data_IF_004956927076
#
_entry.id   IF_004956927076
#
_cell.length_a   1.000
_cell.length_b   1.000
_cell.length_c   1.000
_cell.angle_alpha   90.00
_cell.angle_beta   90.00
_cell.angle_gamma   90.00
#
_symmetry.space_group_name_H-M   'P 1'
#
loop_
_entity.id
_entity.type
_entity.pdbx_description
1 polymer ?
#
# COMPACT_ATOMS: atom_id res chain seq x y z
N UNK A 1 -1.98 -24.67 -23.46
CA UNK A 1 -3.13 -24.14 -23.32
C UNK A 1 -2.96 -24.13 -21.84
N UNK A 2 -2.97 -23.66 -20.70
CA UNK A 2 -3.47 -23.19 -19.05
C UNK A 2 -4.53 -23.65 -19.04
N UNK A 3 -4.52 -24.41 -18.60
CA UNK A 3 -6.11 -24.63 -17.70
C UNK A 3 -6.41 -24.08 -16.59
N UNK A 4 -5.54 -23.36 -16.08
CA UNK A 4 -5.10 -23.01 -14.40
C UNK A 4 -6.31 -21.94 -14.48
N UNK A 5 -6.18 -20.80 -15.46
CA UNK A 5 -6.98 -19.70 -15.40
C UNK A 5 -8.86 -19.65 -15.63
N UNK A 6 -9.53 -20.71 -15.98
CA UNK A 6 -10.39 -21.09 -15.90
C UNK A 6 -11.07 -21.75 -14.62
N UNK A 7 -10.22 -22.31 -13.97
CA UNK A 7 -10.39 -22.24 -12.56
C UNK A 7 -10.58 -21.49 -11.48
N UNK A 8 -9.68 -20.09 -11.66
CA UNK A 8 -9.29 -19.51 -11.04
C UNK A 8 -10.53 -18.25 -11.08
N UNK A 9 -10.57 -17.88 -12.28
CA UNK A 9 -11.79 -16.95 -12.50
C UNK A 9 -13.01 -17.59 -12.12
N UNK A 10 -13.64 -18.83 -12.48
CA UNK A 10 -14.56 -19.80 -11.94
C UNK A 10 -14.36 -19.63 -10.29
N UNK A 11 -13.56 -20.06 -9.94
CA UNK A 11 -13.27 -19.62 -8.09
C UNK A 11 -13.81 -18.59 -7.74
N UNK A 12 -13.58 -17.57 -8.14
CA UNK A 12 -13.44 -15.87 -7.79
C UNK A 12 -15.10 -15.51 -7.99
N UNK A 13 -15.58 -16.49 -9.22
CA UNK A 13 -17.01 -16.19 -9.45
C UNK A 13 -18.26 -16.67 -8.78
N UNK A 14 -17.61 -17.44 -8.13
CA UNK A 14 -18.53 -18.44 -6.52
C UNK A 14 -18.32 -17.65 -5.70
N UNK A 15 -17.14 -16.82 -5.10
CA UNK A 15 -16.89 -16.21 -4.16
C UNK A 15 -17.97 -14.50 -4.06
N UNK A 16 -18.61 -14.08 -4.34
CA UNK A 16 -19.04 -12.87 -4.64
C UNK A 16 -18.84 -12.28 -3.13
N UNK A 17 -18.83 -12.59 -2.18
CA UNK A 17 -18.80 -11.96 -0.87
C UNK A 17 -17.20 -11.30 -0.42
N UNK A 18 -16.50 -11.89 -0.89
CA UNK A 18 -15.00 -11.36 -0.87
C UNK A 18 -14.53 -10.18 -0.65
N UNK A 19 -14.48 -9.83 0.37
CA UNK A 19 -14.06 -8.50 0.82
C UNK A 19 -12.35 -8.48 0.46
N UNK A 20 -11.35 -9.22 1.15
CA UNK A 20 -10.28 -9.18 0.94
C UNK A 20 -9.44 -10.01 -0.09
N UNK A 21 -8.60 -9.65 -1.07
CA UNK A 21 -8.14 -10.68 -2.10
C UNK A 21 -6.65 -10.42 -2.15
N UNK A 22 -5.65 -10.97 -2.09
CA UNK A 22 -4.17 -11.03 -2.59
C UNK A 22 -4.19 -12.03 -3.71
N UNK A 23 -3.79 -11.56 -4.89
CA UNK A 23 -3.08 -12.10 -6.14
C UNK A 23 -2.05 -12.11 -6.20
N UNK A 24 -1.00 -12.98 -5.76
CA UNK A 24 0.19 -13.06 -5.97
C UNK A 24 0.43 -14.28 -7.15
N UNK A 25 0.10 -14.09 -8.18
CA UNK A 25 0.04 -14.66 -9.23
C UNK A 25 1.29 -13.95 -10.57
N UNK A 26 1.30 -14.93 -11.19
CA UNK A 26 2.14 -14.90 -12.20
C UNK A 26 1.12 -14.20 -13.37
N UNK A 27 -0.27 -14.33 -13.10
CA UNK A 27 -1.30 -14.25 -13.82
C UNK A 27 -1.61 -12.42 -14.17
N UNK A 28 -1.80 -11.87 -15.06
CA UNK A 28 -2.35 -10.44 -15.01
C UNK A 28 -3.40 -10.34 -14.40
N UNK A 29 -3.98 -9.36 -13.45
CA UNK A 29 -4.87 -8.68 -13.16
C UNK A 29 -6.13 -8.01 -13.91
N UNK A 30 -5.44 -7.83 -14.86
CA UNK A 30 -6.54 -7.88 -16.19
C UNK A 30 -7.48 -8.86 -16.88
N UNK A 31 -6.88 -10.29 -16.80
CA UNK A 31 -8.05 -11.09 -17.27
C UNK A 31 -8.84 -11.48 -15.75
N UNK A 32 -8.82 -11.02 -14.77
CA UNK A 32 -10.08 -11.55 -13.74
C UNK A 32 -10.57 -10.15 -13.17
N UNK A 33 -10.81 -8.96 -13.76
CA UNK A 33 -11.56 -7.86 -13.62
C UNK A 33 -13.00 -8.29 -13.47
N UNK A 34 -13.69 -9.41 -14.75
CA UNK A 34 -14.77 -9.26 -14.93
C UNK A 34 -15.71 -9.93 -13.94
N UNK A 35 -14.61 -11.06 -13.04
CA UNK A 35 -14.82 -11.57 -11.72
C UNK A 35 -14.95 -10.86 -10.63
N UNK A 36 -13.55 -9.70 -10.48
CA UNK A 36 -13.43 -8.66 -9.11
C UNK A 36 -14.61 -7.54 -9.23
N UNK A 37 -14.76 -7.11 -10.28
CA UNK A 37 -16.36 -6.37 -10.83
C UNK A 37 -17.83 -6.61 -9.92
N UNK A 38 -17.53 -8.38 -10.11
CA UNK A 38 -18.46 -8.67 -9.21
C UNK A 38 -18.64 -8.71 -7.73
N UNK A 39 -17.32 -8.30 -7.25
CA UNK A 39 -17.47 -8.51 -5.63
C UNK A 39 -17.25 -6.78 -5.65
N UNK A 40 -17.69 -6.98 -4.07
CA UNK A 40 -17.41 -5.59 -3.13
C UNK A 40 -16.11 -5.83 -2.24
N UNK A 41 -14.87 -5.56 -3.18
CA UNK A 41 -13.59 -5.81 -2.89
C UNK A 41 -13.53 -4.44 -2.03
N UNK A 42 -12.64 -4.29 -0.52
CA UNK A 42 -12.22 -2.95 -0.21
C UNK A 42 -10.66 -3.24 0.20
N UNK A 43 -10.10 -4.60 -0.14
CA UNK A 43 -8.40 -4.62 0.04
C UNK A 43 -7.94 -5.44 -0.63
N UNK A 44 -7.15 -5.14 -1.91
CA UNK A 44 -6.73 -5.52 -2.89
C UNK A 44 -5.00 -5.90 -2.80
N UNK A 45 -4.35 -6.68 -2.93
CA UNK A 45 -3.34 -6.86 -3.17
C UNK A 45 -2.65 -7.54 -4.40
N UNK A 46 -2.38 -7.14 -5.07
CA UNK A 46 -2.08 -7.52 -7.01
C UNK A 46 -1.19 -6.75 -7.76
N UNK A 47 -0.58 -7.51 -9.04
CA UNK A 47 -0.16 -6.92 -9.80
C UNK A 47 -0.76 -6.27 -11.23
N UNK A 48 -0.06 -4.50 -11.34
CA UNK A 48 -1.45 -4.12 -11.52
C UNK A 48 -0.36 -3.47 -12.90
N UNK A 49 0.35 -4.52 -13.47
CA UNK A 49 1.77 -4.05 -14.64
C UNK A 49 0.91 -4.06 -15.81
N UNK A 50 0.07 -4.96 -15.75
CA UNK A 50 -1.05 -4.92 -17.11
C UNK A 50 -2.20 -4.13 -17.37
N UNK A 51 -2.52 -3.48 -16.02
CA UNK A 51 -3.75 -2.40 -16.46
C UNK A 51 -3.52 -1.06 -17.02
N UNK A 52 -4.52 -0.83 -17.35
CA UNK A 52 -4.57 0.80 -18.34
C UNK A 52 -5.33 1.65 -17.63
N UNK A 53 -5.74 2.60 -17.87
CA UNK A 53 -6.49 4.01 -17.04
C UNK A 53 -7.73 3.69 -16.77
N UNK A 54 -8.06 3.07 -18.29
CA UNK A 54 -9.92 2.68 -18.23
C UNK A 54 -10.19 1.83 -16.88
N UNK A 55 -9.52 0.60 -16.87
CA UNK A 55 -9.27 -0.43 -16.00
C UNK A 55 -9.46 0.36 -14.45
N UNK A 56 -8.64 0.99 -13.92
CA UNK A 56 -9.37 1.69 -12.90
C UNK A 56 -10.43 2.89 -12.53
N UNK A 57 -10.95 3.22 -13.56
CA UNK A 57 -12.37 3.71 -13.51
C UNK A 57 -13.80 2.90 -13.74
N UNK A 58 -13.53 1.38 -13.82
CA UNK A 58 -14.27 0.01 -13.46
C UNK A 58 -15.08 0.01 -12.64
N UNK A 59 -15.85 -0.97 -12.59
CA UNK A 59 -16.47 -1.24 -11.05
C UNK A 59 -15.72 -1.87 -10.30
N UNK A 60 -14.55 -2.40 -11.09
CA UNK A 60 -13.73 -3.39 -9.71
C UNK A 60 -13.02 -2.23 -8.30
N UNK A 61 -12.82 -1.36 -8.94
CA UNK A 61 -11.88 -0.39 -8.02
C UNK A 61 -12.66 0.56 -7.16
N UNK A 62 -14.30 0.47 -7.79
CA UNK A 62 -15.12 1.67 -7.07
C UNK A 62 -15.48 1.29 -5.31
N UNK A 63 -15.02 0.17 -4.58
CA UNK A 63 -14.91 -0.02 -3.20
C UNK A 63 -13.66 0.13 -2.71
N UNK A 64 -12.38 -0.33 -4.07
CA UNK A 64 -11.30 -0.49 -3.11
C UNK A 64 -10.96 0.77 -2.18
N UNK A 65 -10.65 0.24 -0.60
CA UNK A 65 -9.94 0.96 -0.03
C UNK A 65 -8.23 1.11 0.24
N UNK A 66 -8.07 -0.34 0.39
CA UNK A 66 -6.51 -0.18 0.82
C UNK A 66 -6.10 -1.24 -0.86
N UNK A 67 -4.85 -0.51 -1.29
CA UNK A 67 -4.38 -1.30 -2.53
C UNK A 67 -3.24 -1.42 -2.44
N UNK A 68 -2.62 -3.12 -1.97
CA UNK A 68 -1.21 -3.38 -2.01
C UNK A 68 -0.60 -3.47 -3.50
N UNK A 69 0.03 -2.95 -4.21
CA UNK A 69 0.65 -2.81 -5.10
C UNK A 69 1.75 -3.68 -5.73
N UNK A 70 1.85 -4.07 -6.86
CA UNK A 70 3.14 -4.99 -6.95
C UNK A 70 3.58 -4.98 -8.71
N UNK A 71 4.45 -4.97 -8.90
CA UNK A 71 4.46 -5.10 -10.75
C UNK A 71 4.17 -3.27 -11.42
N UNK A 72 4.27 -2.40 -10.25
CA UNK A 72 4.14 -1.18 -10.91
C UNK A 72 4.69 -0.49 -11.35
N UNK A 73 5.88 -0.92 -11.96
CA UNK A 73 7.05 -0.17 -12.22
C UNK A 73 7.05 1.43 -13.00
N UNK A 74 7.98 2.16 -12.91
CA UNK A 74 7.99 3.28 -13.74
C UNK A 74 7.31 4.65 -13.48
N UNK A 75 7.83 5.34 -13.91
CA UNK A 75 7.02 6.70 -14.02
C UNK A 75 5.54 7.66 -13.12
N UNK A 76 5.31 8.92 -12.58
CA UNK A 76 4.32 9.34 -12.51
C UNK A 76 3.27 9.08 -13.26
N UNK A 77 3.35 9.16 -14.77
CA UNK A 77 2.05 8.73 -15.38
C UNK A 77 1.61 7.19 -15.29
N UNK A 78 2.34 6.22 -15.05
CA UNK A 78 1.99 4.85 -14.32
C UNK A 78 1.29 4.97 -12.98
N UNK A 79 1.55 6.19 -11.82
CA UNK A 79 0.44 6.41 -10.73
C UNK A 79 -0.38 6.97 -10.77
N UNK A 80 -0.77 7.80 -11.65
CA UNK A 80 -1.54 8.69 -12.17
C UNK A 80 -2.67 7.98 -12.04
N UNK A 81 -3.00 6.85 -12.13
CA UNK A 81 -4.35 5.97 -12.73
C UNK A 81 -5.13 5.65 -11.33
N UNK A 82 -4.42 6.10 -10.33
CA UNK A 82 -4.46 5.38 -9.00
C UNK A 82 -5.34 6.70 -8.07
N UNK A 83 -5.46 7.95 -9.08
CA UNK A 83 -5.96 9.41 -8.52
C UNK A 83 -7.04 8.87 -9.07
N UNK A 84 -8.01 8.16 -9.98
CA UNK A 84 -9.04 8.29 -9.87
C UNK A 84 -9.91 7.22 -8.98
N UNK A 85 -9.50 6.13 -8.18
CA UNK A 85 -9.65 5.16 -7.35
C UNK A 85 -10.65 5.80 -6.26
N UNK A 86 -11.97 6.24 -6.63
CA UNK A 86 -12.20 7.29 -5.47
C UNK A 86 -12.67 6.73 -4.18
N UNK A 87 -12.35 5.41 -3.51
CA UNK A 87 -12.31 5.44 -2.27
C UNK A 87 -11.17 4.45 -1.64
N UNK A 88 -10.13 5.46 -2.57
CA UNK A 88 -8.55 4.47 -2.32
C UNK A 88 -8.25 5.59 -0.83
N UNK A 89 -7.73 4.96 0.21
CA UNK A 89 -7.59 5.64 1.78
C UNK A 89 -5.82 5.03 1.69
N UNK A 90 -5.38 3.99 1.73
CA UNK A 90 -4.68 2.70 1.32
C UNK A 90 -3.83 2.55 0.42
N UNK A 91 -2.26 3.18 -0.09
CA UNK A 91 -1.62 2.67 -1.22
C UNK A 91 -0.65 1.93 -0.67
N UNK A 92 0.21 0.73 -0.68
CA UNK A 92 1.58 0.57 -0.41
C UNK A 92 2.18 0.24 -1.64
N UNK A 93 3.46 0.26 -1.86
CA UNK A 93 4.23 0.18 -3.22
C UNK A 93 5.56 -0.42 -2.44
N UNK A 94 5.46 -1.75 -3.48
CA UNK A 94 7.19 -2.50 -2.87
C UNK A 94 8.18 -2.35 -3.93
N UNK A 95 7.86 -1.24 -5.16
CA UNK A 95 9.09 -0.99 -6.06
C UNK A 95 9.43 0.11 -6.13
N UNK A 96 10.87 -0.08 -6.71
CA UNK A 96 11.24 1.49 -6.95
C UNK A 96 10.64 2.73 -7.55
N UNK A 97 10.04 3.14 -6.76
CA UNK A 97 9.00 4.48 -6.92
C UNK A 97 9.92 5.77 -7.49
N UNK A 98 9.92 6.53 -8.15
CA UNK A 98 10.31 8.21 -8.26
C UNK A 98 9.52 8.98 -7.57
N UNK A 99 10.16 9.68 -6.66
CA UNK A 99 9.84 10.35 -5.74
C UNK A 99 8.53 11.42 -5.91
N UNK A 100 8.64 11.99 -7.04
CA UNK A 100 7.46 12.73 -8.21
C UNK A 100 6.43 11.93 -7.91
N UNK A 101 6.43 10.37 -8.04
CA UNK A 101 5.07 10.04 -8.20
C UNK A 101 4.88 9.71 -6.49
N UNK A 102 5.54 9.78 -5.38
CA UNK A 102 5.36 10.06 -4.26
C UNK A 102 4.70 11.02 -3.83
N UNK A 103 5.31 12.19 -4.50
CA UNK A 103 4.67 13.41 -3.72
C UNK A 103 3.13 13.66 -4.48
N UNK A 104 3.37 13.55 -5.52
CA UNK A 104 2.15 13.75 -6.73
C UNK A 104 0.87 12.92 -6.23
N UNK A 105 1.17 11.33 -5.51
CA UNK A 105 0.01 10.74 -4.59
C UNK A 105 -0.43 11.49 -3.41
N UNK A 106 0.32 11.73 -2.61
CA UNK A 106 0.23 12.22 -1.91
C UNK A 106 -0.29 13.79 -2.45
N UNK A 107 -0.46 14.49 -2.67
CA UNK A 107 -0.91 15.39 -3.42
C UNK A 107 -2.20 15.19 -3.96
N UNK A 108 -2.69 14.43 -4.96
CA UNK A 108 -3.61 14.09 -5.80
C UNK A 108 -5.17 13.21 -5.29
N UNK A 109 -4.27 12.30 -4.40
CA UNK A 109 -5.30 11.12 -3.62
C UNK A 109 -5.81 11.97 -2.16
N UNK A 110 -7.05 12.42 -2.71
CA UNK A 110 -7.52 13.51 -1.77
C UNK A 110 -7.89 13.16 -0.52
N UNK A 111 -8.40 11.36 -0.57
CA UNK A 111 -8.74 10.46 0.62
C UNK A 111 -7.74 9.74 1.47
N UNK A 112 -6.47 9.73 0.53
CA UNK A 112 -5.33 9.24 1.06
C UNK A 112 -5.12 9.48 2.56
N UNK A 113 -5.39 8.53 3.45
CA UNK A 113 -4.45 8.49 4.66
C UNK A 113 -3.06 7.76 5.41
N UNK A 114 -2.71 6.55 4.61
CA UNK A 114 -1.38 6.16 4.04
C UNK A 114 -0.90 6.05 2.61
N UNK A 115 0.34 6.18 2.67
CA UNK A 115 0.94 6.03 1.64
C UNK A 115 2.12 5.45 2.41
N UNK A 116 2.56 3.81 1.99
CA UNK A 116 3.22 3.25 2.94
C UNK A 116 4.52 2.38 1.45
N UNK A 117 5.41 3.14 1.69
CA UNK A 117 6.71 2.44 0.96
C UNK A 117 7.51 1.12 1.64
N UNK A 118 7.54 0.43 1.13
CA UNK A 118 8.15 -0.88 1.62
C UNK A 118 9.25 -1.62 0.62
N UNK A 119 10.63 -1.69 1.61
CA UNK A 119 11.43 -2.57 1.30
C UNK A 119 11.85 -3.37 1.68
N UNK A 120 12.51 -4.81 1.24
CA UNK A 120 13.46 -5.62 1.70
C UNK A 120 14.88 -5.31 1.67
N UNK A 121 15.25 -4.98 1.06
CA UNK A 121 17.06 -3.96 1.10
C UNK A 121 16.81 -2.74 1.08
N UNK A 122 16.89 -2.08 2.18
CA UNK A 122 17.44 -0.34 2.46
C UNK A 122 18.43 -0.27 1.35
N UNK A 123 19.54 -1.04 1.38
CA UNK A 123 20.75 -0.01 0.42
C UNK A 123 19.63 0.07 -1.20
N UNK A 124 19.45 -0.50 -1.80
CA UNK A 124 18.56 -0.42 -2.73
C UNK A 124 17.52 0.69 -3.37
N UNK A 125 17.33 1.75 -2.22
CA UNK A 125 16.58 2.79 -2.25
C UNK A 125 17.36 4.17 -2.10
N UNK A 126 18.22 4.42 -2.66
CA UNK A 126 18.42 5.59 -2.95
C UNK A 126 17.70 6.59 -3.09
N UNK A 127 16.38 6.50 -2.44
CA UNK A 127 15.58 7.96 -2.33
C UNK A 127 16.44 8.81 -1.38
N UNK A 128 16.66 10.25 -2.36
CA UNK A 128 17.52 11.09 -1.59
C UNK A 128 16.41 11.64 -0.34
N UNK A 129 16.27 11.41 0.32
CA UNK A 129 14.83 11.47 1.58
C UNK A 129 15.67 13.11 2.00
N UNK A 130 16.81 13.36 2.11
CA UNK A 130 17.30 14.60 2.36
C UNK A 130 16.88 15.99 1.63
N UNK A 131 16.98 15.61 -0.11
CA UNK A 131 16.38 17.01 -0.89
C UNK A 131 14.95 17.20 -0.45
N UNK A 132 14.25 16.47 -0.23
CA UNK A 132 12.77 16.35 0.06
C UNK A 132 11.97 16.64 0.96
N UNK A 133 11.94 18.55 1.26
CA UNK A 133 11.24 18.06 2.44
C UNK A 133 9.56 17.45 2.87
N UNK A 134 9.60 16.20 2.51
CA UNK A 134 8.40 15.73 2.73
C UNK A 134 7.99 15.20 3.88
N UNK A 135 7.73 16.10 4.69
CA UNK A 135 7.32 16.38 6.34
C UNK A 135 5.63 15.96 6.22
N UNK A 136 4.67 14.73 5.28
CA UNK A 136 3.61 14.37 5.43
C UNK A 136 3.19 13.20 5.98
N UNK A 137 2.85 13.48 7.20
CA UNK A 137 2.31 12.47 7.94
C UNK A 137 1.83 10.67 7.48
N UNK A 138 1.58 10.97 6.41
CA UNK A 138 0.72 10.11 5.60
C UNK A 138 1.58 9.19 5.41
N UNK A 139 2.92 9.69 4.78
CA UNK A 139 4.31 9.26 4.10
C UNK A 139 4.51 7.61 5.45
N UNK A 140 4.90 6.62 5.29
CA UNK A 140 5.50 5.98 5.91
C UNK A 140 6.52 4.85 5.32
N UNK A 141 7.59 4.43 5.77
CA UNK A 141 8.45 4.10 5.53
C UNK A 141 9.07 2.66 6.17
N UNK A 142 8.99 1.82 5.38
CA UNK A 142 8.95 0.14 6.22
C UNK A 142 9.53 -0.76 5.77
N UNK A 143 10.77 -1.74 6.76
CA UNK A 143 11.63 -3.04 6.34
C UNK A 143 10.25 -3.47 6.39
N UNK A 144 9.85 -4.15 5.45
CA UNK A 144 9.32 -5.38 5.99
C UNK A 144 9.15 -6.71 4.47
N UNK A 145 9.07 -8.08 4.65
CA UNK A 145 9.17 -9.17 4.20
C UNK A 145 7.74 -9.14 3.77
N UNK A 146 7.69 -8.72 2.22
CA UNK A 146 6.19 -8.82 1.72
C UNK A 146 6.16 -10.22 1.47
N UNK A 147 4.45 -10.49 1.28
CA UNK A 147 4.07 -11.99 0.87
C UNK A 147 3.90 -13.08 1.83
N UNK A 148 3.86 -12.70 3.25
CA UNK A 148 3.56 -13.50 3.63
C UNK A 148 2.13 -13.70 4.27
N UNK A 149 1.91 -14.83 4.13
CA UNK A 149 0.82 -15.31 4.05
C UNK A 149 -0.24 -15.28 5.59
N UNK A 150 0.84 -15.21 6.75
CA UNK A 150 0.28 -14.87 7.95
C UNK A 150 0.05 -13.34 8.14
N UNK A 151 0.19 -12.43 7.55
CA UNK A 151 0.19 -11.00 7.90
C UNK A 151 -1.50 -11.16 7.12
N UNK A 152 -1.52 -11.01 5.89
CA UNK A 152 -3.37 -11.18 5.41
C UNK A 152 -3.80 -12.26 6.05
N UNK A 153 -3.98 -13.19 6.72
CA UNK A 153 -4.53 -13.85 7.28
C UNK A 153 -4.39 -13.35 8.75
N UNK A 154 -3.62 -12.87 9.60
CA UNK A 154 -3.62 -11.92 10.92
C UNK A 154 -5.00 -10.75 10.62
N UNK A 155 -4.97 -10.13 9.25
CA UNK A 155 -6.10 -8.76 9.30
C UNK A 155 -7.35 -9.71 9.07
N UNK A 156 -7.80 -10.94 8.02
CA UNK A 156 -8.98 -11.65 8.32
C UNK A 156 -9.17 -11.76 9.51
N UNK A 157 -8.81 -12.18 10.84
CA UNK A 157 -8.50 -12.46 11.86
C UNK A 157 -9.19 -11.68 12.96
N UNK A 158 -8.81 -10.49 12.63
CA UNK A 158 -8.75 -9.18 13.80
C UNK A 158 -7.45 -9.14 14.67
N UNK A 159 -6.10 -9.85 14.05
CA UNK A 159 -4.98 -9.12 14.94
C UNK A 159 -4.36 -8.32 13.86
N UNK A 160 -3.00 -7.78 14.24
CA UNK A 160 -2.20 -7.00 13.78
C UNK A 160 -2.08 -7.49 12.49
N UNK A 161 -2.40 -6.51 11.43
CA UNK A 161 -1.71 -6.87 9.74
C UNK A 161 -1.08 -6.01 9.28
N UNK A 162 -0.28 -5.77 7.97
CA UNK A 162 0.58 -5.17 7.34
C UNK A 162 -0.14 -3.51 7.61
N UNK A 163 -1.50 -3.01 7.91
CA UNK A 163 -1.61 -1.69 7.68
C UNK A 163 -1.77 -1.35 8.95
N UNK A 164 -1.90 -1.59 10.34
CA UNK A 164 -1.79 -1.24 11.25
C UNK A 164 -0.76 -0.87 11.81
N UNK A 165 0.33 -0.80 11.81
CA UNK A 165 1.71 -0.06 12.03
C UNK A 165 1.40 1.52 11.70
N UNK A 166 1.58 1.31 9.84
CA UNK A 166 1.61 2.66 9.09
C UNK A 166 0.69 3.41 9.85
N UNK A 167 -0.63 2.55 9.96
CA UNK A 167 -1.71 3.34 11.25
C UNK A 167 -1.19 4.72 12.14
N UNK A 168 -0.34 3.73 12.70
CA UNK A 168 -0.35 4.28 14.25
C UNK A 168 1.00 5.04 13.91
N UNK A 169 2.04 4.92 13.21
CA UNK A 169 3.25 5.77 12.84
C UNK A 169 2.51 7.03 12.22
N UNK A 170 2.00 6.83 11.23
CA UNK A 170 1.01 8.14 10.48
C UNK A 170 0.28 9.21 11.64
N UNK A 171 -0.45 8.57 12.39
CA UNK A 171 -1.04 8.79 13.41
C UNK A 171 -0.42 9.76 14.81
N UNK A 172 0.64 9.10 14.86
CA UNK A 172 2.04 9.41 15.93
C UNK A 172 2.69 11.30 15.20
N UNK A 173 2.63 10.86 13.87
CA UNK A 173 3.22 11.89 13.10
C UNK A 173 2.04 13.32 13.01
N UNK A 174 0.74 12.67 12.76
CA UNK A 174 -0.03 14.26 12.81
C UNK A 174 0.00 14.52 14.44
N UNK A 175 -0.20 14.03 15.73
CA UNK A 175 -0.02 14.19 16.78
C UNK A 175 1.09 15.04 17.22
N UNK A 176 2.06 14.92 16.64
CA UNK A 176 3.63 15.51 16.68
C UNK A 176 4.13 15.32 17.94
N UNK A 177 3.91 13.69 17.39
CA UNK A 177 4.88 13.10 18.64
C UNK A 177 6.12 12.36 18.44
N UNK A 178 6.17 12.16 16.78
CA UNK A 178 7.73 12.18 16.42
C UNK A 178 8.09 13.47 15.39
N UNK A 179 9.41 13.86 15.83
CA UNK A 179 9.52 15.50 14.98
C UNK A 179 9.88 15.04 13.57
N UNK A 180 9.62 16.60 12.91
CA UNK A 180 9.75 16.63 11.53
C UNK A 180 10.69 15.56 10.67
N UNK A 181 11.84 15.97 11.53
CA UNK A 181 13.45 15.59 11.40
C UNK A 181 13.27 13.84 10.87
N UNK A 182 12.34 13.29 11.60
CA UNK A 182 12.15 12.01 11.78
C UNK A 182 11.16 11.08 11.13
N UNK A 183 10.58 12.16 10.26
CA UNK A 183 9.35 11.38 9.19
C UNK A 183 9.74 10.42 8.07
N UNK A 184 11.17 10.70 8.25
CA UNK A 184 11.55 9.87 6.85
C UNK A 184 12.47 8.93 7.54
N UNK A 185 11.90 8.25 9.04
CA UNK A 185 12.63 7.30 9.47
C UNK A 185 11.85 5.56 8.89
N UNK A 186 12.76 4.96 8.45
CA UNK A 186 12.09 3.59 8.14
C UNK A 186 11.69 2.78 9.16
N UNK A 187 10.30 2.14 9.23
CA UNK A 187 10.65 1.28 10.77
C UNK A 187 10.60 -0.27 10.32
N UNK A 188 10.93 -1.25 11.03
CA UNK A 188 10.83 -2.61 10.28
C UNK A 188 9.87 -3.10 10.84
N UNK A 189 9.24 -4.15 10.43
CA UNK A 189 7.90 -4.90 10.74
C UNK A 189 7.88 -5.72 11.64
N UNK A 190 9.11 -5.97 12.32
CA UNK A 190 9.05 -6.76 13.56
C UNK A 190 9.28 -6.06 14.85
N UNK A 191 9.62 -4.57 14.43
CA UNK A 191 9.97 -4.10 15.93
C UNK A 191 9.37 -2.85 15.75
N UNK A 192 8.53 -1.96 14.71
CA UNK A 192 8.27 -0.67 14.32
C UNK A 192 7.70 -0.11 16.01
N UNK A 193 6.77 -0.30 16.51
CA UNK A 193 6.47 -0.63 17.78
C UNK A 193 7.49 -0.20 18.92
N UNK A 194 8.45 -0.77 19.20
CA UNK A 194 9.28 -0.40 20.10
C UNK A 194 10.00 0.85 19.42
N UNK A 195 10.28 0.51 18.24
CA UNK A 195 10.74 2.54 17.46
C UNK A 195 10.40 3.64 17.62
N UNK A 196 8.53 3.34 17.54
CA UNK A 196 7.94 4.56 17.64
C UNK A 196 8.12 4.63 19.05
N UNK A 197 8.13 3.85 19.97
CA UNK A 197 8.30 4.30 21.38
C UNK A 197 9.53 5.17 21.69
N UNK A 198 10.65 4.25 21.12
CA UNK A 198 12.12 5.63 21.36
C UNK A 198 11.79 6.87 20.72
N UNK A 199 10.95 7.15 19.38
CA UNK A 199 11.32 8.37 18.58
C UNK A 199 10.25 9.07 19.70
N UNK A 200 9.23 8.81 20.22
CA UNK A 200 8.38 9.25 20.89
C UNK A 200 8.61 9.84 22.33
N UNK A 201 9.31 9.09 22.67
CA UNK A 201 9.83 9.72 24.15
C UNK A 201 11.39 10.15 24.28
N UNK A 202 12.16 9.92 23.20
CA UNK A 202 12.98 11.17 22.87
C UNK A 202 12.55 12.42 22.56
N UNK A 203 11.43 12.62 22.28
CA UNK A 203 10.30 14.43 21.85
C UNK A 203 10.11 14.73 23.22
N UNK A 204 9.67 14.22 24.20
CA UNK A 204 9.37 14.56 25.63
C UNK A 204 10.59 15.34 26.48
N UNK A 205 11.48 15.85 25.93
CA UNK A 205 12.81 16.75 26.39
C UNK A 205 12.29 17.87 27.22
N UNK A 206 12.60 17.53 28.46
CA UNK A 206 12.15 18.65 29.50
C UNK A 206 12.18 20.13 29.01
N UNK A 207 10.78 20.36 28.77
CA UNK A 207 10.61 21.78 28.98
C UNK A 207 10.55 22.71 30.34
#
# INVERSE_FOLDING_TARGET
MDLGWITLAQFLNECPNLINLALWSHHPTKQLLNSIEKMSLQRLSTNLSSLDEQDFKGPAFSCITHLDITGLKGDWARYKVLTHVPQLTHIAINEVVDMQAIHHLLQYCPKLQILLVVTYDIPSWNLDLEDIHLYDPRLVLMEVQRFTLAEWTNGTNGKEDLWEGPEVISASKTYGRIKKEQFCTWFSGYTWRRKLDDLEVGGRGVI
#
